data_IF_801952174374
#
_entry.id   IF_801952174374
#
_cell.length_a   1.000
_cell.length_b   1.000
_cell.length_c   1.000
_cell.angle_alpha   90.00
_cell.angle_beta   90.00
_cell.angle_gamma   90.00
#
_symmetry.space_group_name_H-M   'P 1'
#
loop_
_entity.id
_entity.type
_entity.pdbx_description
1 polymer ?
#
# COMPACT_ATOMS: atom_id res chain seq x y z
N UNK A 1 13.70 -22.43 2.34
CA UNK A 1 13.75 -23.44 1.06
C UNK A 1 12.57 -23.77 0.65
N UNK A 2 11.87 -23.36 -0.45
CA UNK A 2 10.43 -23.80 -0.65
C UNK A 2 10.01 -23.06 -1.68
N UNK A 3 10.88 -22.91 -2.76
CA UNK A 3 10.97 -22.63 -4.36
C UNK A 3 11.16 -23.34 -4.90
N UNK A 4 10.82 -25.07 -4.72
CA UNK A 4 11.83 -26.34 -5.31
C UNK A 4 10.71 -26.59 -6.49
N UNK A 5 9.52 -26.49 -6.17
CA UNK A 5 8.24 -27.40 -6.86
C UNK A 5 7.59 -26.68 -8.12
N UNK A 6 8.29 -25.96 -9.07
CA UNK A 6 7.70 -25.42 -9.85
C UNK A 6 6.71 -26.00 -10.72
N UNK A 7 5.54 -25.23 -9.67
CA UNK A 7 3.62 -25.71 -9.70
C UNK A 7 3.22 -24.86 -9.87
N UNK A 8 3.48 -23.57 -10.03
CA UNK A 8 3.02 -21.97 -10.31
C UNK A 8 2.75 -21.45 -11.43
N UNK A 9 2.86 -22.17 -12.66
CA UNK A 9 2.91 -21.27 -14.02
C UNK A 9 1.85 -20.44 -13.83
N UNK A 10 2.59 -18.56 -13.32
CA UNK A 10 2.24 -17.56 -12.87
C UNK A 10 1.22 -16.93 -14.70
N UNK A 11 0.09 -17.88 -15.12
CA UNK A 11 -0.79 -17.47 -16.47
C UNK A 11 -1.03 -16.45 -16.86
N UNK A 12 -1.06 -15.24 -15.96
CA UNK A 12 -1.27 -13.64 -16.02
C UNK A 12 0.22 -12.73 -15.65
N UNK A 13 1.51 -13.05 -16.02
CA UNK A 13 2.22 -11.53 -15.87
C UNK A 13 1.22 -10.55 -16.03
N UNK A 14 1.15 -9.69 -14.66
CA UNK A 14 0.90 -8.13 -14.67
C UNK A 14 1.35 -7.71 -15.57
N UNK A 15 0.78 -6.61 -16.24
CA UNK A 15 1.56 -5.95 -17.49
C UNK A 15 2.89 -5.27 -17.24
N UNK A 16 4.10 -5.16 -16.96
CA UNK A 16 4.71 -4.55 -16.95
C UNK A 16 4.88 -3.21 -15.97
N UNK A 17 4.44 -2.44 -15.34
CA UNK A 17 4.12 -1.09 -15.32
C UNK A 17 5.38 0.23 -16.25
N UNK A 18 5.10 0.59 -16.88
CA UNK A 18 5.94 1.91 -18.08
C UNK A 18 6.04 3.17 -16.93
N UNK A 19 7.03 3.42 -16.47
CA UNK A 19 7.09 5.05 -15.81
C UNK A 19 7.48 5.95 -17.08
N UNK A 20 6.68 7.35 -16.81
CA UNK A 20 7.27 8.35 -17.30
C UNK A 20 7.70 9.38 -16.52
N UNK A 21 7.77 10.81 -16.89
CA UNK A 21 7.92 11.37 -15.69
C UNK A 21 6.83 12.00 -15.38
N UNK A 22 7.31 12.41 -14.33
CA UNK A 22 6.25 12.70 -13.16
C UNK A 22 5.26 13.70 -13.10
N UNK A 23 3.95 13.34 -13.42
CA UNK A 23 2.89 14.33 -13.90
C UNK A 23 2.47 15.31 -12.90
N UNK A 24 2.65 16.96 -13.06
CA UNK A 24 1.94 17.88 -11.88
C UNK A 24 0.59 17.54 -11.42
N UNK A 25 -0.14 17.38 -12.47
CA UNK A 25 -1.36 17.03 -11.92
C UNK A 25 -2.09 15.78 -12.97
N UNK A 26 -2.59 14.79 -11.78
CA UNK A 26 -3.19 13.35 -12.53
C UNK A 26 -4.53 13.81 -13.61
N UNK A 27 -4.18 12.78 -14.63
CA UNK A 27 -5.41 13.55 -15.36
C UNK A 27 -5.89 11.94 -15.63
N UNK A 28 -7.13 11.82 -16.49
CA UNK A 28 -7.79 10.56 -16.93
C UNK A 28 -7.12 9.43 -17.46
N UNK A 29 -5.95 10.05 -18.43
CA UNK A 29 -5.08 9.18 -18.65
C UNK A 29 -3.87 8.21 -17.62
N UNK A 30 -3.77 8.91 -16.68
CA UNK A 30 -2.87 8.62 -15.71
C UNK A 30 -3.96 7.49 -15.14
N UNK A 31 -5.06 7.99 -14.67
CA UNK A 31 -6.44 7.24 -13.88
C UNK A 31 -6.10 5.92 -14.57
N UNK A 32 -6.33 5.98 -15.88
CA UNK A 32 -6.36 4.57 -16.84
C UNK A 32 -5.52 3.80 -16.95
N UNK A 33 -4.48 4.44 -16.90
CA UNK A 33 -2.92 3.48 -16.59
C UNK A 33 -2.79 2.99 -14.65
N UNK A 34 -2.77 3.88 -13.86
CA UNK A 34 -3.22 3.59 -12.78
C UNK A 34 -3.76 2.41 -12.56
N UNK A 35 -5.07 2.38 -12.93
CA UNK A 35 -6.51 1.31 -13.12
C UNK A 35 -5.83 -0.19 -13.73
N UNK A 36 -4.98 0.03 -14.41
CA UNK A 36 -4.47 -1.01 -15.30
C UNK A 36 -2.97 -1.79 -14.41
N UNK A 37 -2.25 -0.44 -13.96
CA UNK A 37 -1.69 -1.22 -12.55
C UNK A 37 -1.66 -1.52 -11.34
N UNK A 38 -2.72 -1.46 -10.90
CA UNK A 38 -3.44 -1.34 -9.68
C UNK A 38 -2.62 -2.59 -8.61
N UNK A 39 -2.30 -4.00 -9.47
CA UNK A 39 -1.75 -4.84 -8.49
C UNK A 39 -0.64 -4.40 -8.33
N UNK A 40 0.91 -3.92 -8.67
CA UNK A 40 1.93 -3.14 -9.07
C UNK A 40 1.49 -2.58 -7.49
N UNK A 41 0.97 -1.15 -7.73
CA UNK A 41 0.49 0.30 -6.96
C UNK A 41 0.62 -0.57 -5.31
N UNK A 42 -0.70 -1.67 -5.13
CA UNK A 42 -0.93 -2.49 -4.17
C UNK A 42 0.51 -3.64 -3.81
N UNK A 43 0.94 -4.12 -4.93
CA UNK A 43 2.76 -4.74 -4.45
C UNK A 43 3.78 -3.68 -3.72
N UNK A 44 3.90 -2.59 -4.43
CA UNK A 44 4.54 -1.32 -3.72
C UNK A 44 4.37 -0.95 -2.73
N UNK A 45 2.96 -0.49 -2.20
CA UNK A 45 2.47 -0.51 -1.30
C UNK A 45 2.57 -1.57 0.48
N UNK A 46 2.78 -2.88 -0.23
CA UNK A 46 2.75 -4.07 0.67
C UNK A 46 4.19 -4.20 1.15
N UNK A 47 5.30 -3.51 -0.10
CA UNK A 47 6.64 -3.38 0.25
C UNK A 47 7.03 -2.48 0.95
N UNK A 48 6.61 -1.06 0.48
CA UNK A 48 6.48 -0.01 1.37
C UNK A 48 6.36 -0.26 3.36
N UNK A 49 5.21 -0.85 3.43
CA UNK A 49 4.43 -1.23 4.98
C UNK A 49 5.26 -2.00 5.41
N UNK A 50 5.91 -3.44 4.49
CA UNK A 50 6.78 -4.33 5.06
C UNK A 50 8.49 -3.72 5.65
N UNK A 51 8.82 -2.74 5.06
CA UNK A 51 10.02 -2.03 5.41
C UNK A 51 9.67 -1.04 6.32
N UNK A 52 8.48 -0.57 6.65
CA UNK A 52 8.21 0.35 7.79
C UNK A 52 8.27 -0.23 9.32
N UNK A 53 7.26 -1.55 8.88
CA UNK A 53 7.46 -1.98 9.99
C UNK A 53 8.85 -2.71 10.51
N UNK A 54 9.37 -3.33 9.52
CA UNK A 54 11.07 -3.53 10.01
C UNK A 54 11.83 -2.75 10.81
N UNK A 55 11.80 -1.30 9.80
CA UNK A 55 12.47 0.13 10.57
C UNK A 55 11.90 -0.01 11.83
N UNK A 56 10.74 0.48 12.12
CA UNK A 56 9.90 0.93 13.30
C UNK A 56 9.96 -0.22 14.67
N UNK A 57 9.80 -1.55 14.07
CA UNK A 57 10.52 -2.54 15.08
C UNK A 57 11.85 -2.66 15.44
N UNK A 58 12.97 -2.20 14.22
CA UNK A 58 14.43 -1.78 15.00
C UNK A 58 14.26 -0.77 15.32
N UNK A 59 13.65 0.38 15.38
CA UNK A 59 13.73 1.99 16.36
C UNK A 59 13.08 1.89 17.78
N UNK A 60 12.66 0.75 17.82
CA UNK A 60 11.70 0.49 19.72
C UNK A 60 13.01 -0.04 20.45
N UNK A 61 14.06 -0.60 19.60
CA UNK A 61 15.51 -1.16 20.86
C UNK A 61 15.07 -2.07 21.86
N UNK A 62 14.93 -1.23 23.11
CA UNK A 62 14.92 -2.38 24.03
C UNK A 62 13.36 -2.93 24.42
N UNK A 63 12.34 -2.58 23.55
CA UNK A 63 11.24 -2.39 24.03
C UNK A 63 11.06 -3.80 23.06
N UNK A 64 10.84 -4.80 23.92
CA UNK A 64 10.95 -6.08 23.13
C UNK A 64 9.78 -7.00 22.51
N UNK A 65 8.78 -5.89 23.41
CA UNK A 65 7.38 -7.01 22.75
C UNK A 65 6.59 -6.22 21.94
N UNK A 66 6.62 -4.58 21.55
CA UNK A 66 6.28 -3.76 20.88
C UNK A 66 7.46 -4.56 19.81
N UNK A 67 8.60 -4.62 19.62
CA UNK A 67 9.15 -5.26 18.78
C UNK A 67 8.63 -6.67 18.05
N UNK A 68 8.17 -7.15 18.75
CA UNK A 68 8.11 -8.96 18.42
C UNK A 68 6.58 -8.56 17.83
N UNK A 69 5.40 -7.68 18.30
CA UNK A 69 4.31 -6.90 17.83
C UNK A 69 4.16 -6.84 16.34
N UNK A 70 5.69 -6.15 16.20
CA UNK A 70 5.66 -4.99 14.71
C UNK A 70 6.30 -6.02 13.62
N UNK A 71 6.90 -7.50 14.53
CA UNK A 71 7.82 -7.83 13.39
C UNK A 71 6.50 -8.92 13.29
N UNK A 72 5.79 -9.64 13.73
CA UNK A 72 4.61 -10.26 13.69
C UNK A 72 3.65 -9.77 12.71
N UNK A 73 3.28 -9.02 12.99
CA UNK A 73 2.25 -7.92 12.04
C UNK A 73 2.78 -7.60 10.66
N UNK A 74 3.81 -7.46 10.57
CA UNK A 74 4.68 -7.34 9.20
C UNK A 74 3.91 -8.28 8.09
N UNK A 75 3.63 -9.78 8.01
CA UNK A 75 3.08 -10.87 7.79
C UNK A 75 1.98 -10.75 7.13
N UNK A 76 1.02 -10.23 7.58
CA UNK A 76 -0.73 -10.44 7.54
C UNK A 76 -1.02 -8.50 7.53
N UNK A 77 -0.36 -7.74 7.89
CA UNK A 77 -0.72 -6.42 8.01
C UNK A 77 -1.14 -5.70 5.64
N UNK A 78 -0.31 -5.98 5.26
CA UNK A 78 -0.01 -6.05 3.74
C UNK A 78 -1.49 -6.56 3.13
N UNK A 79 -1.89 -7.16 3.78
CA UNK A 79 -3.34 -8.45 3.15
C UNK A 79 -4.53 -7.33 3.91
N UNK A 80 -5.71 -7.00 2.73
CA UNK A 80 -6.44 -6.50 3.02
C UNK A 80 -7.25 -6.62 4.40
N UNK A 81 -7.70 -5.41 5.07
CA UNK A 81 -8.32 -5.40 6.48
C UNK A 81 -10.01 -6.26 6.45
N UNK A 82 -10.72 -6.51 4.90
CA UNK A 82 -11.36 -7.42 4.97
C UNK A 82 -11.24 -8.56 5.59
N UNK A 83 -9.47 -9.64 4.84
CA UNK A 83 -9.59 -11.18 5.26
C UNK A 83 -8.69 -11.09 6.06
N UNK A 84 -8.97 -10.19 7.15
CA UNK A 84 -7.56 -10.78 8.83
C UNK A 84 -8.90 -11.38 9.33
N UNK A 85 -7.93 -11.82 9.97
CA UNK A 85 -8.55 -12.95 11.13
C UNK A 85 -9.05 -12.04 12.45
N UNK A 86 -9.91 -13.03 13.60
CA UNK A 86 -10.10 -12.21 14.42
C UNK A 86 -9.29 -11.69 15.48
N UNK A 87 -8.49 -12.79 16.02
CA UNK A 87 -7.14 -12.36 16.41
C UNK A 87 -6.34 -11.11 15.92
N UNK A 88 -6.19 -11.26 14.35
CA UNK A 88 -5.69 -9.91 13.81
C UNK A 88 -6.27 -8.97 13.89
N UNK A 89 -7.35 -8.38 14.04
CA UNK A 89 -8.04 -7.20 13.87
C UNK A 89 -8.50 -6.99 15.26
N UNK A 90 -8.28 -8.00 16.55
CA UNK A 90 -7.99 -7.57 17.99
C UNK A 90 -6.50 -7.17 18.57
N UNK A 91 -5.73 -7.60 18.01
CA UNK A 91 -3.85 -6.73 17.60
C UNK A 91 -4.10 -5.94 17.27
N UNK A 92 -4.74 -5.16 16.05
CA UNK A 92 -4.49 -4.18 15.02
C UNK A 92 -4.23 -3.07 16.05
N UNK A 93 -4.99 -2.64 17.20
CA UNK A 93 -4.96 -2.15 17.97
C UNK A 93 -4.07 -1.59 18.49
N UNK A 94 -3.26 -2.16 19.30
CA UNK A 94 -1.88 -2.60 19.68
C UNK A 94 -1.22 -2.41 19.07
N UNK A 95 -0.39 -2.84 17.66
CA UNK A 95 0.10 -2.21 16.27
C UNK A 95 0.10 -0.61 16.33
N UNK A 96 -1.30 -0.47 16.30
CA UNK A 96 -1.21 0.91 15.88
C UNK A 96 -0.67 2.16 17.20
N UNK A 97 -0.91 1.44 18.13
CA UNK A 97 -0.69 2.15 19.23
C UNK A 97 1.49 1.74 19.55
N UNK A 98 1.88 0.84 18.91
CA UNK A 98 3.37 1.14 19.06
C UNK A 98 3.68 1.70 17.32
N UNK A 99 3.24 2.25 16.62
CA UNK A 99 3.33 2.80 15.71
C UNK A 99 2.82 3.46 14.92
N UNK A 100 2.54 5.24 15.26
CA UNK A 100 1.36 6.11 14.01
C UNK A 100 1.66 5.99 12.98
N UNK A 101 3.25 5.46 12.43
CA UNK A 101 3.62 5.28 11.13
C UNK A 101 3.07 3.97 10.02
N UNK A 102 3.34 2.88 10.58
CA UNK A 102 2.23 2.10 10.68
C UNK A 102 0.78 2.18 10.25
N UNK A 103 0.17 2.53 11.71
CA UNK A 103 -1.36 2.85 11.77
C UNK A 103 -1.67 4.01 10.00
N UNK A 104 -1.04 5.10 10.15
CA UNK A 104 -1.16 5.66 9.02
C UNK A 104 -0.75 4.88 7.44
N UNK A 105 0.03 4.34 7.30
CA UNK A 105 0.10 3.67 6.01
C UNK A 105 -0.67 2.57 6.08
N UNK A 106 -1.64 1.99 6.88
CA UNK A 106 -2.59 1.22 6.52
C UNK A 106 -4.33 1.34 6.29
N UNK A 107 -4.11 2.78 7.07
CA UNK A 107 -5.56 3.43 7.28
C UNK A 107 -5.33 4.06 5.49
N UNK A 108 -4.10 4.72 4.51
CA UNK A 108 -3.90 5.36 3.34
C UNK A 108 -3.97 4.03 2.24
N UNK A 109 -3.45 3.01 2.73
CA UNK A 109 -3.73 1.82 2.04
C UNK A 109 -5.59 1.02 1.78
N UNK A 110 -6.41 1.30 3.11
CA UNK A 110 -7.79 0.84 3.14
C UNK A 110 -7.83 2.15 2.29
N UNK A 111 -8.00 3.73 2.39
CA UNK A 111 -8.87 4.25 1.72
C UNK A 111 -8.20 3.69 -0.03
N UNK A 112 -7.33 3.49 -0.21
CA UNK A 112 -7.21 3.31 -2.23
C UNK A 112 -7.70 1.66 -2.29
N UNK A 113 -7.93 0.89 -1.16
CA UNK A 113 -8.17 -0.31 -1.80
C UNK A 113 -9.97 -0.38 -1.51
N UNK A 114 -10.39 0.70 -0.62
CA UNK A 114 -12.33 0.85 -1.19
C UNK A 114 -12.25 2.01 -2.38
N UNK A 115 -11.67 2.42 -3.13
CA UNK A 115 -11.38 3.22 -4.11
C UNK A 115 -11.24 2.46 -5.09
N UNK A 116 -10.75 0.90 -5.31
CA UNK A 116 -10.60 -0.11 -6.22
C UNK A 116 -12.00 -1.10 -6.36
N UNK A 117 -12.50 -1.27 -4.72
CA UNK A 117 -13.70 -1.77 -4.50
C UNK A 117 -15.10 -1.29 -5.26
N UNK A 118 -15.28 -0.12 -4.87
CA UNK A 118 -16.38 0.67 -5.58
C UNK A 118 -15.89 0.68 -7.09
N UNK A 119 -16.74 -0.08 -7.59
CA UNK A 119 -16.93 -0.54 -9.09
C UNK A 119 -17.82 -0.02 -9.86
N UNK A 120 -18.60 1.39 -8.97
CA UNK A 120 -20.06 1.83 -9.45
C UNK A 120 -19.35 3.44 -9.56
N UNK A 121 -18.49 3.87 -9.17
CA UNK A 121 -18.03 5.29 -9.29
C UNK A 121 -18.01 5.94 -10.96
N UNK A 122 -18.01 7.16 -10.98
CA UNK A 122 -17.93 7.72 -11.94
C UNK A 122 -16.43 7.56 -12.36
N UNK A 123 -16.34 7.98 -13.87
CA UNK A 123 -14.07 8.17 -14.38
C UNK A 123 -14.11 9.20 -13.22
N UNK A 124 -15.07 10.38 -13.09
CA UNK A 124 -14.55 11.77 -12.79
C UNK A 124 -14.28 11.51 -11.05
N UNK A 125 -15.48 10.95 -10.26
CA UNK A 125 -15.04 10.39 -9.02
C UNK A 125 -14.29 9.73 -8.48
N UNK A 126 -13.34 9.02 -9.50
CA UNK A 126 -12.69 8.20 -9.27
C UNK A 126 -11.34 8.74 -9.60
N UNK A 127 -11.09 9.71 -10.48
CA UNK A 127 -10.08 10.87 -10.39
C UNK A 127 -9.66 11.66 -9.47
N UNK A 128 -10.94 12.42 -8.59
CA UNK A 128 -11.37 13.28 -7.77
C UNK A 128 -10.68 12.30 -6.73
N UNK A 129 -11.07 11.25 -6.49
CA UNK A 129 -10.34 10.98 -4.97
C UNK A 129 -8.93 10.13 -5.19
N UNK A 130 -8.39 9.85 -6.03
CA UNK A 130 -7.40 9.62 -6.56
C UNK A 130 -6.41 10.77 -6.42
N UNK A 131 -6.44 11.85 -6.72
CA UNK A 131 -5.91 13.38 -6.48
C UNK A 131 -6.05 13.45 -4.88
N UNK A 132 -7.17 13.69 -4.43
CA UNK A 132 -6.81 13.75 -2.98
C UNK A 132 -5.87 12.92 -2.45
N UNK A 133 -6.41 11.47 -2.54
CA UNK A 133 -5.61 10.01 -1.87
C UNK A 133 -4.04 10.69 -2.11
N UNK A 134 -3.36 11.25 -3.68
CA UNK A 134 -2.33 11.71 -3.87
C UNK A 134 -1.85 13.21 -2.86
N UNK A 135 -2.55 13.94 -2.95
CA UNK A 135 -2.30 14.99 -1.95
C UNK A 135 -2.28 14.97 -0.63
N UNK A 136 -3.09 13.93 0.03
CA UNK A 136 -2.94 13.50 1.56
C UNK A 136 -1.56 12.68 1.46
N UNK A 137 -1.05 11.98 0.58
CA UNK A 137 0.40 11.21 0.70
C UNK A 137 1.61 11.84 0.18
N UNK A 138 1.39 13.46 -0.41
CA UNK A 138 2.41 14.00 -0.34
C UNK A 138 2.77 14.76 1.00
N UNK A 139 1.12 15.27 1.47
CA UNK A 139 1.38 16.15 2.56
C UNK A 139 1.55 15.42 3.95
N UNK A 140 1.42 13.81 3.89
CA UNK A 140 1.69 13.34 5.21
C UNK A 140 3.43 13.29 5.52
N UNK A 141 4.35 13.73 4.99
CA UNK A 141 5.50 14.26 5.84
C UNK A 141 6.19 12.88 5.68
N UNK A 142 5.67 12.02 5.04
CA UNK A 142 5.96 10.35 5.11
C UNK A 142 6.90 9.86 3.99
N UNK A 143 8.31 9.60 4.35
CA UNK A 143 8.52 9.09 2.62
C UNK A 143 8.26 7.95 1.97
N UNK A 144 7.82 6.91 2.84
CA UNK A 144 6.87 5.53 2.41
C UNK A 144 5.69 6.15 1.11
N UNK A 145 5.01 7.00 1.63
CA UNK A 145 3.67 7.87 1.07
C UNK A 145 3.97 8.55 -0.09
N UNK A 146 5.12 9.20 0.25
CA UNK A 146 5.66 10.13 -0.59
C UNK A 146 5.92 9.63 -1.55
N UNK A 147 6.94 8.31 -1.25
CA UNK A 147 7.52 7.61 -2.93
C UNK A 147 6.46 6.61 -3.51
N UNK A 148 4.92 6.65 -2.85
CA UNK A 148 4.22 6.05 -3.50
C UNK A 148 3.33 6.76 -4.65
N UNK A 149 2.96 7.82 -3.90
CA UNK A 149 2.70 9.26 -4.86
C UNK A 149 3.55 9.42 -5.70
N UNK A 150 4.33 9.38 -5.80
CA UNK A 150 5.37 9.78 -7.04
C UNK A 150 5.36 8.98 -7.57
N UNK A 151 5.40 7.41 -7.46
CA UNK A 151 5.42 6.24 -8.44
C UNK A 151 3.82 6.06 -9.21
N UNK A 152 3.21 6.84 -8.35
CA UNK A 152 1.55 7.18 -9.12
C UNK A 152 1.56 8.19 -10.09
N UNK A 153 2.35 9.25 -10.19
CA UNK A 153 2.04 10.12 -10.84
C UNK A 153 2.93 9.69 -12.21
N UNK A 154 3.94 8.72 -12.31
CA UNK A 154 4.95 8.44 -12.95
C UNK A 154 4.17 6.91 -13.64
N UNK A 155 2.98 6.34 -13.65
CA UNK A 155 2.24 5.71 -14.46
C UNK A 155 1.81 6.44 -15.53
N UNK A 156 2.38 5.42 -16.87
CA UNK A 156 2.33 5.86 -18.05
C UNK A 156 1.58 4.54 -18.97
N UNK A 157 0.68 4.28 -19.82
CA UNK A 157 0.28 3.30 -20.45
C UNK A 157 1.21 3.47 -21.65
#
# INVERSE_FOLDING_TARGET
ILSLLGLATVRRLAPTPKFAEARPVVDAHTLQAVIAHRYDMMAAFADSLRRTCAEEARRLGSRRAEQALLAAARSWLVVDAGKWTADQKARVSEVFAASDAVRKLVEMRQELAVLWERSTLSKDQLLDNLQQWLSRAESSGMRPLQDLALRVRRYAA
#
